data_IF_106217518604
#
_entry.id   IF_106217518604
#
_cell.length_a   1.000
_cell.length_b   1.000
_cell.length_c   1.000
_cell.angle_alpha   90.00
_cell.angle_beta   90.00
_cell.angle_gamma   90.00
#
_symmetry.space_group_name_H-M   'P 1'
#
loop_
_entity.id
_entity.type
_entity.pdbx_description
1 polymer ?
#
# COMPACT_ATOMS: atom_id res chain seq x y z
N UNK A 1 -21.36 13.53 -9.13
CA UNK A 1 -20.72 13.16 -8.22
C UNK A 1 -19.87 12.43 -8.89
N UNK A 2 -18.61 13.37 -9.34
CA UNK A 2 -17.26 12.79 -9.70
C UNK A 2 -16.79 11.87 -9.20
N UNK A 3 -16.79 10.25 -9.23
CA UNK A 3 -16.24 9.19 -8.92
C UNK A 3 -14.72 9.54 -9.40
N UNK A 4 -13.76 10.18 -8.39
CA UNK A 4 -12.25 10.34 -8.37
C UNK A 4 -12.05 8.71 -8.34
N UNK A 5 -11.80 8.20 -9.42
CA UNK A 5 -10.95 6.48 -9.58
C UNK A 5 -9.84 6.86 -8.98
N UNK A 6 -9.61 6.26 -7.60
CA UNK A 6 -7.85 6.69 -7.18
C UNK A 6 -7.28 5.98 -8.16
N UNK A 7 -6.21 6.80 -9.10
CA UNK A 7 -5.90 5.71 -9.96
C UNK A 7 -4.29 5.48 -9.06
N UNK A 8 -4.43 4.05 -8.95
CA UNK A 8 -3.32 3.50 -8.17
C UNK A 8 -2.37 2.53 -9.36
N UNK A 9 -1.00 3.24 -9.29
CA UNK A 9 -0.58 3.38 -10.64
C UNK A 9 0.50 1.38 -9.59
N UNK A 10 -0.27 0.35 -11.02
CA UNK A 10 0.26 -0.60 -10.93
C UNK A 10 1.45 -0.88 -11.67
N UNK A 11 2.15 -1.47 -10.79
CA UNK A 11 3.19 -2.14 -11.68
C UNK A 11 3.17 -3.39 -12.94
N UNK A 12 3.20 -2.74 -14.46
CA UNK A 12 3.11 -3.41 -15.38
C UNK A 12 3.33 -4.96 -15.81
N UNK A 13 4.19 -5.11 -14.38
CA UNK A 13 4.55 -6.88 -14.26
C UNK A 13 4.28 -7.32 -12.73
N UNK A 14 3.04 -6.78 -12.44
CA UNK A 14 2.55 -7.38 -10.99
C UNK A 14 2.34 -8.86 -11.05
N UNK A 15 3.11 -9.25 -9.81
CA UNK A 15 2.68 -10.30 -9.67
C UNK A 15 2.03 -11.24 -8.54
N UNK A 16 1.07 -10.01 -8.36
CA UNK A 16 -0.26 -10.48 -7.39
C UNK A 16 0.14 -10.26 -5.94
N UNK A 17 1.16 -9.79 -5.45
CA UNK A 17 1.76 -10.08 -4.52
C UNK A 17 1.94 -8.36 -3.72
N UNK A 18 1.47 -8.36 -2.84
CA UNK A 18 1.22 -7.18 -2.05
C UNK A 18 1.55 -7.38 -0.87
N UNK A 19 2.65 -6.20 0.16
CA UNK A 19 2.81 -6.07 0.94
C UNK A 19 2.56 -5.02 2.01
N UNK A 20 1.86 -4.89 3.07
CA UNK A 20 1.63 -3.95 3.97
C UNK A 20 2.82 -3.67 5.36
N UNK A 21 2.42 -1.86 5.21
CA UNK A 21 3.82 -1.85 5.55
C UNK A 21 3.34 -0.56 6.94
N UNK A 22 3.39 -0.81 8.39
CA UNK A 22 2.83 0.10 9.63
C UNK A 22 4.40 0.99 9.26
N UNK A 23 3.70 2.68 9.36
CA UNK A 23 4.80 3.45 9.55
C UNK A 23 4.40 4.75 10.17
N UNK A 24 5.02 5.37 10.33
CA UNK A 24 5.65 6.69 11.47
C UNK A 24 6.29 7.15 10.58
N UNK A 25 5.60 8.60 11.06
CA UNK A 25 6.07 9.90 10.74
C UNK A 25 7.63 10.79 11.57
N UNK A 26 8.74 10.20 11.27
CA UNK A 26 10.02 10.42 11.93
C UNK A 26 10.70 12.54 11.42
N UNK A 27 11.63 12.65 12.32
CA UNK A 27 12.60 14.00 11.48
C UNK A 27 12.98 13.66 10.30
N UNK A 28 13.16 12.67 10.16
CA UNK A 28 14.18 12.16 8.82
C UNK A 28 13.66 11.51 7.89
N UNK A 29 11.61 11.59 7.46
CA UNK A 29 10.98 11.51 7.51
C UNK A 29 10.18 9.63 7.72
N UNK A 30 9.83 9.24 6.69
CA UNK A 30 8.84 7.68 6.94
C UNK A 30 9.75 6.96 7.10
N UNK A 31 9.20 6.20 8.62
CA UNK A 31 9.82 4.93 8.83
C UNK A 31 9.51 4.04 8.96
N UNK A 32 9.21 2.65 8.79
CA UNK A 32 8.53 1.17 9.22
C UNK A 32 8.88 1.32 10.89
N UNK A 33 7.43 0.95 11.20
CA UNK A 33 6.91 0.59 12.49
C UNK A 33 6.17 -0.42 12.59
N UNK A 34 6.26 -1.12 14.11
CA UNK A 34 5.38 -2.11 14.35
C UNK A 34 3.80 -1.80 14.43
N UNK A 35 2.82 -2.31 14.08
CA UNK A 35 1.53 -2.18 13.71
C UNK A 35 0.94 -2.01 14.94
N UNK A 36 1.20 -1.83 15.89
CA UNK A 36 0.67 -0.81 17.48
C UNK A 36 1.37 0.22 17.38
N UNK A 37 2.51 0.81 16.67
CA UNK A 37 2.98 2.18 16.92
C UNK A 37 2.91 2.84 15.86
N UNK A 38 1.61 2.27 14.48
CA UNK A 38 1.93 2.69 13.32
C UNK A 38 1.18 3.70 13.36
N UNK A 39 1.51 4.72 12.48
CA UNK A 39 0.34 5.93 12.63
C UNK A 39 -0.34 5.91 11.20
N UNK A 40 0.24 5.13 10.16
CA UNK A 40 -0.45 5.02 9.09
C UNK A 40 -0.06 3.49 8.53
N UNK A 41 -0.60 2.86 7.34
CA UNK A 41 -0.42 1.79 6.94
C UNK A 41 0.15 2.05 5.22
N UNK A 42 1.44 1.62 4.57
CA UNK A 42 1.84 2.09 2.72
C UNK A 42 1.47 0.55 2.56
N UNK A 43 0.46 0.44 1.30
CA UNK A 43 0.17 -0.78 0.54
C UNK A 43 1.19 -0.47 -0.96
N UNK A 44 2.37 -1.44 -0.60
CA UNK A 44 2.93 -1.94 -1.91
C UNK A 44 3.02 -2.84 -2.62
N UNK A 45 2.79 -2.96 -3.75
CA UNK A 45 2.76 -4.00 -5.26
C UNK A 45 4.29 -4.52 -6.05
N UNK A 46 4.58 -5.74 -5.49
CA UNK A 46 5.43 -6.69 -5.99
C UNK A 46 5.91 -6.82 -7.68
N UNK A 47 6.74 -6.26 -8.57
CA UNK A 47 7.10 -6.79 -9.88
C UNK A 47 7.40 -7.71 -9.59
N UNK A 48 7.40 -8.22 -11.23
CA UNK A 48 8.20 -9.48 -11.68
C UNK A 48 9.89 -9.67 -11.47
N UNK A 49 10.51 -8.45 -10.90
CA UNK A 49 11.54 -8.25 -10.39
C UNK A 49 12.02 -8.74 -8.81
N UNK A 50 10.70 -8.59 -8.29
CA UNK A 50 10.80 -8.47 -6.95
C UNK A 50 10.51 -7.41 -6.27
N UNK A 51 10.59 -5.89 -6.66
CA UNK A 51 10.63 -4.76 -6.51
C UNK A 51 8.98 -4.48 -5.88
N UNK A 52 9.32 -3.57 -4.47
CA UNK A 52 8.15 -3.38 -4.26
C UNK A 52 7.94 -1.72 -4.51
N UNK A 53 6.85 -1.73 -5.27
CA UNK A 53 6.38 -0.26 -5.71
C UNK A 53 5.01 0.06 -4.59
N UNK A 54 5.20 1.77 -4.46
CA UNK A 54 4.35 2.26 -3.45
C UNK A 54 2.68 2.38 -4.40
N UNK A 55 2.15 2.24 -3.51
CA UNK A 55 0.64 2.03 -4.06
C UNK A 55 -0.02 3.28 -3.45
N UNK A 56 -0.17 3.13 -2.46
CA UNK A 56 -1.32 3.78 -1.37
C UNK A 56 -0.87 3.88 -0.52
N UNK A 57 -1.32 4.91 0.71
CA UNK A 57 -1.41 5.05 1.86
C UNK A 57 -2.76 4.88 3.02
N UNK A 58 -2.64 4.10 3.89
CA UNK A 58 -4.08 4.08 4.20
C UNK A 58 -3.89 3.96 5.62
N UNK A 59 -4.75 5.34 6.20
CA UNK A 59 -5.31 5.34 7.95
C UNK A 59 -4.74 4.30 8.81
N UNK A 60 -5.47 3.11 8.40
CA UNK A 60 -5.68 1.68 9.48
C UNK A 60 -5.27 0.69 8.61
N UNK A 61 -4.57 -0.38 9.31
CA UNK A 61 -4.45 -1.67 8.46
C UNK A 61 -5.87 -2.53 8.20
N UNK A 62 -6.90 -2.11 8.66
CA UNK A 62 -8.34 -2.62 8.19
C UNK A 62 -8.57 -2.06 6.80
N UNK A 63 -8.11 -0.54 6.07
CA UNK A 63 -8.02 -0.26 5.40
C UNK A 63 -6.98 -0.51 4.21
N UNK A 64 -5.95 -0.64 4.50
CA UNK A 64 -5.03 -1.11 3.80
C UNK A 64 -5.34 -2.66 3.04
N UNK A 65 -5.74 -3.85 4.47
CA UNK A 65 -6.15 -5.23 3.76
C UNK A 65 -7.51 -4.90 2.63
N UNK A 66 -8.56 -4.03 3.22
CA UNK A 66 -8.97 -3.91 2.11
C UNK A 66 -9.05 -3.46 0.83
N UNK A 67 -8.12 -2.29 0.73
CA UNK A 67 -7.47 -2.19 -0.45
C UNK A 67 -6.61 -3.13 -1.00
N UNK A 68 -6.25 -3.75 -0.13
CA UNK A 68 -5.12 -5.31 -0.66
C UNK A 68 -6.21 -6.39 -1.58
N UNK A 69 -7.40 -6.49 -1.29
CA UNK A 69 -8.41 -7.61 -1.18
C UNK A 69 -8.59 -6.97 -3.03
N UNK A 70 -9.13 -5.73 -2.74
CA UNK A 70 -10.05 -5.00 -4.15
C UNK A 70 -8.89 -5.07 -4.60
N UNK A 71 -7.07 -4.77 -4.98
CA UNK A 71 -6.38 -4.43 -6.06
C UNK A 71 -6.53 -5.92 -6.37
N UNK A 72 -6.36 -7.10 -5.44
CA UNK A 72 -6.10 -8.88 -5.79
C UNK A 72 -7.35 -9.22 -6.59
N UNK A 73 -8.53 -8.17 -6.65
CA UNK A 73 -10.07 -8.76 -7.56
C UNK A 73 -9.89 -7.95 -8.65
N UNK A 74 -9.28 -6.44 -9.02
CA UNK A 74 -9.56 -5.98 -9.82
C UNK A 74 -8.51 -6.28 -10.59
N UNK A 75 -7.40 -6.30 -10.69
CA UNK A 75 -6.01 -6.78 -11.71
C UNK A 75 -5.93 -7.96 -11.55
#
# INVERSE_FOLDING_TARGET
>A
MSTMQAVFEMPKTWTGRLQIRGCTTGDSGIQEAADCDAEFFGVYAQDAEGLHMWVEDCDTKEQANDLAKYLKSAF
#
